data_IF_842314593875
#
_entry.id   IF_842314593875
#
_cell.length_a   1.000
_cell.length_b   1.000
_cell.length_c   1.000
_cell.angle_alpha   90.00
_cell.angle_beta   90.00
_cell.angle_gamma   90.00
#
_symmetry.space_group_name_H-M   'P 1'
#
loop_
_entity.id
_entity.type
_entity.pdbx_description
1 polymer ?
#
# COMPACT_ATOMS: atom_id res chain seq x y z
N UNK A 1 26.27 -0.87 11.38
CA UNK A 1 25.49 0.65 10.91
C UNK A 1 24.30 -0.40 10.50
N UNK A 2 23.92 -1.55 9.38
CA UNK A 2 23.15 -1.81 8.79
C UNK A 2 22.01 -2.29 9.70
N UNK A 3 22.34 -3.09 10.63
CA UNK A 3 21.68 -3.95 11.63
C UNK A 3 20.70 -2.91 12.60
N UNK A 4 20.97 -1.54 13.22
CA UNK A 4 20.50 -1.14 13.57
C UNK A 4 19.21 -0.33 12.97
N UNK A 5 19.92 0.54 11.38
CA UNK A 5 18.45 0.53 10.52
C UNK A 5 17.78 -0.32 10.45
N UNK A 6 17.99 -1.80 10.00
CA UNK A 6 17.17 -2.83 9.65
C UNK A 6 15.61 -2.98 10.59
N UNK A 7 16.75 -3.07 12.18
CA UNK A 7 15.57 -3.51 13.29
C UNK A 7 14.43 -2.14 13.66
N UNK A 8 14.85 -1.15 13.35
CA UNK A 8 14.06 0.14 12.94
C UNK A 8 12.97 -0.13 12.14
N UNK A 9 13.58 0.08 10.64
CA UNK A 9 11.78 -0.94 9.73
C UNK A 9 11.10 -2.00 10.28
N UNK A 10 11.83 -3.28 10.77
CA UNK A 10 10.90 -3.86 12.05
C UNK A 10 10.00 -3.47 12.94
N UNK A 11 10.25 -2.21 13.17
CA UNK A 11 9.63 -1.71 14.04
C UNK A 11 8.56 -0.64 13.66
N UNK A 12 8.74 -0.50 12.53
CA UNK A 12 7.52 0.55 11.76
C UNK A 12 8.54 1.89 12.32
N UNK A 13 8.28 3.04 11.18
CA UNK A 13 8.27 4.29 11.61
C UNK A 13 7.11 4.70 11.38
N UNK A 14 7.09 5.90 12.88
CA UNK A 14 5.41 6.14 13.39
C UNK A 14 5.35 7.40 12.60
N UNK A 15 3.86 7.74 12.30
CA UNK A 15 3.55 9.23 11.32
C UNK A 15 4.28 10.03 12.39
N UNK A 16 4.23 10.50 13.31
CA UNK A 16 4.55 10.90 13.98
C UNK A 16 5.63 10.90 14.89
N UNK A 17 6.85 10.64 14.43
CA UNK A 17 7.71 10.43 15.37
C UNK A 17 8.16 11.27 15.68
N UNK A 18 8.63 10.99 17.44
CA UNK A 18 9.26 11.99 17.99
C UNK A 18 11.39 12.20 17.68
N UNK A 19 11.62 13.25 17.10
CA UNK A 19 12.85 13.13 16.45
C UNK A 19 14.44 12.14 16.99
N UNK A 20 13.65 11.43 18.69
CA UNK A 20 14.51 10.88 19.78
C UNK A 20 12.71 9.86 19.91
N UNK A 21 13.16 8.74 19.72
CA UNK A 21 12.41 8.10 20.43
C UNK A 21 12.94 7.32 20.95
N UNK A 22 12.67 7.04 22.34
CA UNK A 22 13.69 6.14 23.48
C UNK A 22 12.86 4.46 23.28
N UNK A 23 13.47 3.55 23.68
CA UNK A 23 13.06 2.07 23.70
C UNK A 23 11.73 1.79 24.54
N UNK A 24 11.60 2.63 25.04
CA UNK A 24 10.34 2.72 26.37
C UNK A 24 8.98 3.41 25.82
N UNK A 25 9.54 3.76 24.79
CA UNK A 25 8.22 4.50 24.15
C UNK A 25 8.13 3.72 23.10
N UNK A 26 8.82 3.04 22.42
CA UNK A 26 8.55 1.92 21.43
C UNK A 26 7.16 1.37 21.27
N UNK A 27 7.06 0.55 22.83
CA UNK A 27 6.14 -0.21 23.55
C UNK A 27 4.52 0.78 23.42
N UNK A 28 4.51 2.06 23.58
CA UNK A 28 3.66 2.73 23.31
C UNK A 28 3.26 2.66 22.22
N UNK A 29 4.14 3.21 21.47
CA UNK A 29 3.26 3.35 19.88
C UNK A 29 2.95 2.25 18.97
N UNK A 30 3.64 1.18 19.39
CA UNK A 30 3.02 -0.30 19.11
C UNK A 30 2.00 -0.84 19.38
N UNK A 31 1.46 -0.50 20.97
CA UNK A 31 -0.07 -0.56 21.25
C UNK A 31 -0.81 0.59 20.42
N UNK A 32 -0.19 1.56 20.27
CA UNK A 32 -1.15 2.94 19.56
C UNK A 32 -2.13 2.65 18.31
N UNK A 33 -3.46 2.83 17.89
CA UNK A 33 -4.09 2.86 17.23
C UNK A 33 -3.63 2.90 16.30
N UNK A 34 -3.54 1.70 14.95
CA UNK A 34 -3.14 1.86 13.85
C UNK A 34 -4.02 2.36 13.13
N UNK A 35 -4.10 3.88 12.88
CA UNK A 35 -4.89 4.72 12.43
C UNK A 35 -4.10 4.44 10.55
N UNK A 36 -4.59 3.95 9.61
CA UNK A 36 -5.06 4.19 8.13
C UNK A 36 -5.47 5.48 7.94
N UNK A 37 -4.69 5.98 6.75
CA UNK A 37 -5.21 6.80 5.94
C UNK A 37 -6.29 6.46 5.39
N UNK A 38 -7.33 7.61 4.79
CA UNK A 38 -8.80 7.19 4.22
C UNK A 38 -8.40 8.31 2.79
N UNK A 39 -8.63 7.23 1.86
CA UNK A 39 -9.85 7.91 0.76
C UNK A 39 -9.98 9.37 0.52
N UNK A 40 -8.62 10.37 -0.01
CA UNK A 40 -8.70 12.01 -0.20
C UNK A 40 -9.97 11.92 -1.20
N UNK A 41 -11.15 12.79 -0.69
CA UNK A 41 -12.09 12.92 -1.77
C UNK A 41 -11.70 13.57 -3.03
N UNK A 42 -10.52 14.28 -3.01
CA UNK A 42 -9.94 14.61 -4.56
C UNK A 42 -10.07 13.08 -5.38
N UNK A 43 -9.80 12.21 -4.82
CA UNK A 43 -8.97 10.62 -5.83
C UNK A 43 -10.30 10.37 -6.17
N UNK A 44 -11.25 10.85 -5.68
CA UNK A 44 -12.89 10.51 -6.32
C UNK A 44 -13.06 11.03 -7.67
N UNK A 45 -13.03 12.33 -7.80
CA UNK A 45 -12.19 13.44 -8.85
C UNK A 45 -11.76 13.73 -10.31
N UNK A 46 -10.84 12.62 -10.17
CA UNK A 46 -9.75 12.14 -10.86
C UNK A 46 -10.51 11.18 -12.14
N UNK A 47 -10.45 11.33 -13.33
CA UNK A 47 -11.24 10.46 -14.53
C UNK A 47 -10.19 9.32 -14.52
N UNK A 48 -10.59 8.24 -15.59
CA UNK A 48 -9.79 7.62 -15.73
C UNK A 48 -8.79 7.46 -16.92
N UNK A 49 -7.55 6.94 -16.63
CA UNK A 49 -6.52 6.91 -17.47
C UNK A 49 -7.21 6.60 -19.39
N UNK A 50 -7.18 7.34 -20.64
CA UNK A 50 -7.61 7.14 -21.32
C UNK A 50 -7.23 5.79 -22.11
N UNK A 51 -5.93 5.44 -21.76
CA UNK A 51 -5.48 4.07 -22.13
C UNK A 51 -5.63 3.19 -21.23
N UNK A 52 -4.93 1.85 -21.41
CA UNK A 52 -5.03 0.78 -20.48
C UNK A 52 -3.32 1.09 -20.18
N UNK A 53 -2.97 1.34 -18.94
CA UNK A 53 -1.34 1.18 -18.56
C UNK A 53 -0.91 0.03 -17.63
N UNK A 54 -0.35 -0.90 -17.98
CA UNK A 54 0.55 -1.89 -18.41
C UNK A 54 2.04 -2.15 -17.29
N UNK A 55 2.10 -1.87 -16.40
CA UNK A 55 2.81 -2.32 -15.46
C UNK A 55 3.59 -3.65 -15.47
N UNK A 56 4.82 -3.60 -15.95
CA UNK A 56 5.51 -4.58 -15.98
C UNK A 56 6.24 -5.04 -14.75
N UNK A 57 5.80 -6.83 -14.50
CA UNK A 57 6.49 -7.42 -12.89
C UNK A 57 8.04 -7.39 -13.06
N UNK A 58 8.66 -7.65 -11.90
CA UNK A 58 9.67 -7.30 -11.90
C UNK A 58 10.99 -8.37 -12.93
N UNK A 59 10.00 -9.24 -13.54
CA UNK A 59 11.07 -10.17 -14.49
C UNK A 59 10.67 -9.52 -15.83
N UNK A 60 9.92 -8.79 -15.50
CA UNK A 60 9.54 -8.05 -17.23
C UNK A 60 8.02 -9.07 -17.72
N UNK A 61 7.18 -9.43 -16.75
CA UNK A 61 5.93 -10.14 -17.23
C UNK A 61 5.18 -8.79 -17.11
N UNK A 62 4.49 -8.86 -18.45
CA UNK A 62 3.22 -8.26 -18.57
C UNK A 62 2.02 -8.83 -18.72
N UNK A 63 1.39 -8.37 -17.47
CA UNK A 63 -0.76 -8.66 -17.68
C UNK A 63 -1.28 -8.34 -18.76
N UNK A 64 -1.69 -9.22 -19.64
CA UNK A 64 -2.65 -8.54 -21.07
C UNK A 64 -4.12 -8.59 -20.44
N UNK A 65 -4.82 -8.72 -19.78
CA UNK A 65 -6.14 -8.62 -19.12
C UNK A 65 -6.15 -8.21 -17.96
N UNK A 66 -7.77 -7.49 -17.91
CA UNK A 66 -8.04 -7.79 -16.01
C UNK A 66 -8.39 -8.91 -15.41
N UNK A 67 -9.22 -9.69 -16.42
CA UNK A 67 -9.42 -10.86 -15.74
C UNK A 67 -8.44 -12.08 -15.30
N UNK A 68 -6.88 -11.72 -15.50
CA UNK A 68 -5.92 -12.38 -14.84
C UNK A 68 -6.32 -12.41 -13.26
N UNK A 69 -6.47 -13.34 -12.96
CA UNK A 69 -6.05 -13.69 -11.27
C UNK A 69 -5.20 -12.75 -9.85
N UNK A 70 -4.02 -12.72 -11.25
CA UNK A 70 -3.03 -11.91 -10.87
C UNK A 70 -3.04 -10.09 -10.71
N UNK A 71 -4.01 -10.11 -11.11
CA UNK A 71 -4.11 -8.55 -11.41
C UNK A 71 -4.96 -7.66 -10.27
N UNK A 72 -4.39 -6.82 -9.97
CA UNK A 72 -5.01 -5.62 -8.75
C UNK A 72 -6.55 -5.12 -9.14
N UNK A 73 -7.10 -6.14 -8.14
CA UNK A 73 -8.93 -5.27 -8.81
C UNK A 73 -8.93 -3.61 -8.51
N UNK A 74 -8.34 -2.76 -7.75
CA UNK A 74 -8.04 -1.94 -7.29
C UNK A 74 -7.55 -0.93 -8.65
N UNK A 75 -6.79 -1.22 -8.68
CA UNK A 75 -6.11 -0.42 -10.01
C UNK A 75 -7.03 -0.37 -11.30
N UNK A 76 -7.80 -1.49 -11.20
CA UNK A 76 -8.77 -1.57 -12.88
C UNK A 76 -10.00 -0.46 -12.59
N UNK A 77 -9.83 0.34 -11.79
CA UNK A 77 -10.93 1.05 -11.19
C UNK A 77 -10.11 2.61 -11.80
N UNK A 78 -9.00 2.43 -12.44
CA UNK A 78 -8.33 3.23 -12.68
C UNK A 78 -7.58 3.36 -13.69
N UNK A 79 -7.79 1.75 -14.90
CA UNK A 79 -7.59 1.53 -15.99
C UNK A 79 -6.24 1.01 -16.17
N UNK A 80 -5.60 0.84 -14.81
CA UNK A 80 -3.98 0.06 -14.78
C UNK A 80 -4.52 -1.28 -14.73
N UNK A 81 -3.03 -1.85 -15.35
CA UNK A 81 -2.95 -3.65 -15.15
C UNK A 81 -2.01 -3.54 -14.25
N UNK A 82 -1.91 -4.10 -12.99
CA UNK A 82 -0.74 -4.77 -12.34
C UNK A 82 -0.66 -6.11 -11.46
N UNK A 83 0.31 -6.59 -11.74
CA UNK A 83 0.69 -8.00 -10.67
C UNK A 83 0.76 -7.96 -9.28
N UNK A 84 0.43 -8.61 -8.67
CA UNK A 84 -0.03 -8.53 -7.15
C UNK A 84 0.53 -10.24 -6.83
N UNK A 85 1.58 -10.09 -6.21
CA UNK A 85 2.55 -11.42 -6.14
C UNK A 85 2.29 -12.06 -5.15
N UNK A 86 1.40 -11.81 -3.87
CA UNK A 86 0.62 -12.20 -2.41
C UNK A 86 -0.04 -11.52 -2.76
N UNK A 87 -1.02 -11.49 -1.64
CA UNK A 87 -2.13 -10.67 -0.80
C UNK A 87 -1.30 -10.15 0.31
N UNK A 88 -1.05 -9.15 -0.33
CA UNK A 88 -0.41 -7.89 -0.08
C UNK A 88 -1.50 -7.20 1.30
N UNK A 89 -0.98 -8.12 2.96
CA UNK A 89 -2.31 -8.25 3.61
C UNK A 89 -3.28 -6.88 3.46
N UNK A 90 -4.22 -7.45 3.42
CA UNK A 90 -5.45 -6.52 2.85
C UNK A 90 -5.47 -5.41 3.48
N UNK A 91 -5.01 -4.89 4.64
CA UNK A 91 -4.62 -3.49 5.18
C UNK A 91 -3.69 -2.49 4.30
N UNK A 92 -2.90 -2.67 3.51
CA UNK A 92 -2.15 -1.69 2.86
C UNK A 92 -2.32 -1.06 1.59
N UNK A 93 -3.39 -1.85 0.56
CA UNK A 93 -4.03 -1.85 -0.21
C UNK A 93 -5.89 -1.61 -0.37
N UNK A 94 -6.29 -2.07 0.50
CA UNK A 94 -7.92 -1.59 1.32
C UNK A 94 -8.06 -0.27 0.95
N UNK A 95 -8.01 0.44 -0.07
CA UNK A 95 -8.45 1.65 -0.38
C UNK A 95 -9.28 1.11 -1.63
N UNK A 96 -10.14 1.31 -1.17
CA UNK A 96 -11.46 0.68 -1.70
C UNK A 96 -12.48 -0.33 -1.66
N UNK A 97 -13.63 0.09 -1.16
CA UNK A 97 -14.82 -1.10 -1.19
C UNK A 97 -14.68 -2.30 0.43
N UNK A 98 -15.71 -1.14 1.09
CA UNK A 98 -16.82 -1.61 2.37
C UNK A 98 -17.77 -0.95 1.87
N UNK A 99 -18.73 -1.51 1.27
CA UNK A 99 -20.54 -1.15 1.33
C UNK A 99 -20.46 -2.07 2.61
N UNK A 100 -21.34 -1.29 3.68
CA UNK A 100 -22.43 -1.38 4.55
C UNK A 100 -22.31 -0.99 5.55
#
# INVERSE_FOLDING_TARGET
MVTSFNKRIELGIFREPDVIVLPEEIEMYLNALKIYETVPEWTTKVELLKEVLKIPYEDGEILESFEDPRASRELQEKNIIFYIRFAFNRKFLSWGVYYD
#
